data_IF_353262614692
#
_entry.id   IF_353262614692
#
_cell.length_a   1.000
_cell.length_b   1.000
_cell.length_c   1.000
_cell.angle_alpha   90.00
_cell.angle_beta   90.00
_cell.angle_gamma   90.00
#
_symmetry.space_group_name_H-M   'P 1'
#
loop_
_entity.id
_entity.type
_entity.pdbx_description
1 polymer ?
#
# COMPACT_ATOMS: atom_id res chain seq x y z
N UNK A 1 3.18 -19.35 -9.98
CA UNK A 1 4.47 -18.57 -9.82
C UNK A 1 4.32 -17.78 -8.90
N UNK A 2 3.18 -17.20 -8.24
CA UNK A 2 3.42 -16.58 -7.18
C UNK A 2 2.90 -16.74 -5.64
N UNK A 3 2.57 -17.98 -5.29
CA UNK A 3 2.37 -18.85 -4.49
C UNK A 3 1.45 -18.48 -3.60
N UNK A 4 0.57 -17.65 -3.48
CA UNK A 4 -0.39 -17.41 -2.88
C UNK A 4 -1.51 -18.03 -2.12
N UNK A 5 -1.68 -19.29 -2.47
CA UNK A 5 -3.00 -20.38 -2.65
C UNK A 5 -1.65 -21.86 -2.59
N UNK A 6 -2.06 -22.80 -1.61
CA UNK A 6 -1.07 -23.91 -1.82
C UNK A 6 -2.38 -25.26 -1.43
N UNK A 7 -2.31 -26.11 -2.93
CA UNK A 7 -3.44 -26.74 -2.98
C UNK A 7 -3.09 -27.88 -2.62
N UNK A 8 -3.75 -28.79 -2.26
CA UNK A 8 -3.49 -30.03 -1.65
C UNK A 8 -3.64 -30.81 -3.31
N UNK A 9 -3.18 -32.40 -3.32
CA UNK A 9 -2.79 -33.13 -4.09
C UNK A 9 -3.93 -34.39 -3.87
N UNK A 10 -4.75 -35.01 -4.43
CA UNK A 10 -4.96 -36.29 -4.80
C UNK A 10 -3.98 -37.36 -5.49
N UNK A 11 -4.54 -38.35 -4.86
CA UNK A 11 -3.21 -39.57 -5.52
C UNK A 11 -3.25 -39.70 -7.33
N UNK A 12 -4.45 -39.19 -7.48
CA UNK A 12 -4.23 -39.21 -9.29
C UNK A 12 -3.86 -37.54 -9.97
N UNK A 13 -3.22 -36.97 -8.75
CA UNK A 13 -3.13 -35.51 -9.02
C UNK A 13 -3.79 -34.49 -9.23
N UNK A 14 -4.72 -34.77 -9.24
CA UNK A 14 -5.77 -33.37 -9.10
C UNK A 14 -5.40 -32.23 -7.68
N UNK A 15 -5.75 -30.86 -7.78
CA UNK A 15 -5.69 -30.00 -7.23
C UNK A 15 -6.93 -30.09 -6.33
N UNK A 16 -6.93 -30.11 -5.11
CA UNK A 16 -8.27 -29.72 -3.84
C UNK A 16 -7.81 -28.57 -3.39
N UNK A 17 -8.65 -27.92 -3.11
CA UNK A 17 -8.73 -26.46 -2.52
C UNK A 17 -9.82 -26.69 -1.10
N UNK A 18 -9.32 -26.18 -0.07
CA UNK A 18 -10.43 -25.81 0.87
C UNK A 18 -11.01 -24.93 1.28
N UNK A 19 -11.75 -24.47 2.11
CA UNK A 19 -12.40 -22.98 2.51
C UNK A 19 -11.13 -22.28 2.95
N UNK A 20 -10.13 -22.85 3.84
CA UNK A 20 -9.31 -22.05 4.00
C UNK A 20 -8.53 -21.47 2.77
N UNK A 21 -8.48 -21.81 1.53
CA UNK A 21 -7.98 -21.36 0.65
C UNK A 21 -8.81 -20.25 -0.36
N UNK A 22 -10.08 -20.39 0.06
CA UNK A 22 -10.88 -19.08 -0.57
C UNK A 22 -11.21 -18.65 0.40
N UNK A 23 -10.96 -18.46 1.87
CA UNK A 23 -10.86 -17.08 2.39
C UNK A 23 -9.39 -16.41 2.28
N UNK A 24 -8.49 -17.15 1.89
CA UNK A 24 -7.29 -16.06 1.68
C UNK A 24 -6.81 -15.54 0.17
N UNK A 25 -7.59 -16.38 -0.73
CA UNK A 25 -7.82 -16.03 -1.73
C UNK A 25 -9.01 -14.23 -1.59
N UNK A 26 -9.80 -14.48 -1.63
CA UNK A 26 -10.82 -13.18 -0.97
C UNK A 26 -9.93 -12.20 -0.50
N UNK A 27 -9.35 -12.25 0.64
CA UNK A 27 -8.15 -11.42 1.06
C UNK A 27 -6.97 -11.05 0.04
N UNK A 28 -6.38 -11.85 -0.41
CA UNK A 28 -5.71 -11.14 -1.89
C UNK A 28 -6.34 -9.97 -2.90
N UNK A 29 -7.80 -10.70 -3.25
CA UNK A 29 -8.18 -9.98 -4.22
C UNK A 29 -8.84 -8.57 -3.74
N UNK A 30 -8.97 -8.55 -2.03
CA UNK A 30 -9.31 -7.41 -1.21
C UNK A 30 -8.71 -6.29 -1.58
N UNK A 31 -7.21 -6.83 -0.97
CA UNK A 31 -6.03 -6.05 -0.79
C UNK A 31 -5.63 -5.63 -1.81
N UNK A 32 -5.90 -6.27 -3.37
CA UNK A 32 -5.22 -6.04 -4.67
C UNK A 32 -6.13 -4.88 -4.52
N UNK A 33 -7.28 -4.70 -4.77
CA UNK A 33 -8.40 -3.63 -5.51
C UNK A 33 -8.14 -2.55 -4.56
N UNK A 34 -7.41 -2.67 -3.55
CA UNK A 34 -6.97 -1.54 -2.33
C UNK A 34 -5.68 -0.84 -2.66
N UNK A 35 -4.99 -1.50 -4.06
CA UNK A 35 -3.74 -0.95 -4.23
C UNK A 35 -2.29 -1.22 -3.92
N UNK A 36 -2.45 -2.91 -3.20
CA UNK A 36 -1.47 -3.36 -2.65
C UNK A 36 -0.56 -4.41 -3.94
N UNK A 37 0.65 -4.12 -4.06
CA UNK A 37 0.70 -5.35 -5.48
C UNK A 37 0.97 -6.38 -4.93
N UNK A 38 1.26 -7.63 -5.46
CA UNK A 38 1.33 -9.17 -5.26
C UNK A 38 2.47 -9.37 -4.51
N UNK A 39 3.71 -8.35 -4.29
CA UNK A 39 4.88 -9.00 -3.78
C UNK A 39 4.67 -8.49 -2.33
N UNK A 40 3.86 -7.21 -2.01
CA UNK A 40 3.00 -6.95 -0.90
C UNK A 40 2.28 -7.68 0.13
N UNK A 41 1.55 -8.42 -0.70
CA UNK A 41 0.26 -9.53 0.20
C UNK A 41 0.88 -10.54 0.16
N UNK A 42 1.93 -10.89 -0.83
CA UNK A 42 2.75 -12.09 -0.41
C UNK A 42 3.42 -12.55 0.64
N UNK A 43 4.55 -11.13 0.97
CA UNK A 43 5.06 -10.58 2.59
C UNK A 43 4.46 -11.09 3.38
N UNK A 44 3.10 -10.19 3.56
CA UNK A 44 1.88 -10.33 4.33
C UNK A 44 1.44 -11.59 4.78
N UNK A 45 1.33 -12.35 3.65
CA UNK A 45 0.68 -13.72 3.64
C UNK A 45 1.89 -14.89 4.26
N UNK A 46 3.33 -14.51 4.43
CA UNK A 46 4.64 -15.29 4.87
C UNK A 46 4.46 -15.35 6.27
N UNK A 47 4.08 -14.26 6.43
CA UNK A 47 3.81 -14.17 8.44
C UNK A 47 2.51 -15.15 8.79
N UNK A 48 1.60 -15.56 8.24
CA UNK A 48 0.51 -16.53 8.50
C UNK A 48 1.32 -18.26 8.58
N UNK A 49 0.01 -19.01 9.54
CA UNK A 49 1.14 -20.03 9.71
C UNK A 49 1.52 -21.54 8.73
N UNK A 50 2.33 -22.59 8.90
CA UNK A 50 2.61 -23.43 7.83
C UNK A 50 1.67 -24.06 8.27
N UNK A 51 0.91 -25.22 7.78
CA UNK A 51 0.75 -26.30 8.44
C UNK A 51 -0.69 -26.10 8.97
N UNK A 52 -1.33 -25.04 9.30
CA UNK A 52 -2.57 -25.07 9.59
C UNK A 52 -3.21 -24.16 9.24
N UNK A 53 -4.76 -24.38 9.23
CA UNK A 53 -5.84 -22.64 9.00
C UNK A 53 -5.57 -21.76 9.77
N UNK A 54 -5.26 -20.60 9.57
CA UNK A 54 -5.65 -19.25 10.02
C UNK A 54 -6.50 -19.19 10.80
N UNK A 55 -5.85 -18.13 11.86
CA UNK A 55 -7.00 -18.10 12.74
C UNK A 55 -7.89 -17.04 13.03
N UNK A 56 -9.09 -16.30 13.26
CA UNK A 56 -9.23 -15.03 13.62
C UNK A 56 -7.69 -13.65 13.93
N UNK A 57 -6.85 -14.87 15.07
CA UNK A 57 -5.77 -13.89 15.84
C UNK A 57 -4.79 -13.40 14.66
N UNK A 58 -4.76 -14.74 14.07
CA UNK A 58 -3.51 -14.36 12.98
C UNK A 58 -3.93 -13.80 12.04
N UNK A 59 -5.33 -13.16 11.00
CA UNK A 59 -5.94 -12.38 10.36
C UNK A 59 -6.00 -11.20 10.95
N UNK A 60 -6.35 -11.06 12.11
CA UNK A 60 -6.23 -9.74 13.01
C UNK A 60 -4.41 -8.76 12.80
N UNK A 61 -3.77 -9.94 13.03
CA UNK A 61 -2.76 -9.19 13.31
C UNK A 61 -2.15 -9.13 11.93
N UNK A 62 -2.12 -9.74 10.65
CA UNK A 62 -2.35 -9.24 9.27
C UNK A 62 -2.92 -8.11 9.33
N UNK A 63 -4.52 -7.70 9.70
CA UNK A 63 -5.19 -6.95 9.07
C UNK A 63 -4.55 -5.37 10.01
N UNK A 64 -3.71 -5.66 10.77
CA UNK A 64 -3.05 -4.34 11.56
C UNK A 64 -1.89 -3.81 10.76
N UNK A 65 -1.55 -4.42 10.15
CA UNK A 65 -0.18 -4.34 9.13
C UNK A 65 -0.64 -3.33 7.75
N UNK A 66 -1.89 -3.67 7.70
CA UNK A 66 -2.72 -3.30 6.51
C UNK A 66 -3.46 -2.05 6.99
N UNK A 67 -4.00 -2.00 7.89
CA UNK A 67 -4.48 -0.44 8.17
C UNK A 67 -3.54 0.49 8.25
N UNK A 68 -1.98 0.19 9.05
CA UNK A 68 -0.97 1.49 9.42
C UNK A 68 -0.92 1.59 7.79
N UNK A 69 -0.02 0.52 6.41
CA UNK A 69 -0.42 1.33 5.61
C UNK A 69 -1.45 1.90 4.84
N UNK A 70 -2.78 1.39 4.27
CA UNK A 70 -3.85 2.40 4.36
C UNK A 70 -3.48 3.48 5.09
N UNK A 71 -3.37 3.65 6.28
CA UNK A 71 -3.47 5.18 7.09
C UNK A 71 -2.58 6.07 6.78
N UNK A 72 -1.61 5.82 6.46
CA UNK A 72 -0.35 6.10 5.69
C UNK A 72 -1.12 6.72 4.05
N UNK A 73 -1.29 6.14 3.41
CA UNK A 73 -1.64 6.24 2.31
C UNK A 73 -2.70 7.46 2.19
N UNK A 74 -3.80 7.43 3.23
CA UNK A 74 -5.00 8.03 3.28
C UNK A 74 -4.49 9.66 4.21
N UNK A 75 -3.44 9.34 4.98
CA UNK A 75 -3.06 10.92 5.34
C UNK A 75 -2.16 11.21 3.97
N UNK A 76 -1.27 10.94 3.11
CA UNK A 76 -0.50 11.46 2.15
C UNK A 76 -1.88 12.28 1.07
N UNK A 77 -2.65 10.94 0.70
CA UNK A 77 -3.66 11.50 -0.21
C UNK A 77 -4.27 12.53 0.30
N UNK A 78 -4.95 12.92 1.22
CA UNK A 78 -5.41 13.81 1.89
C UNK A 78 -4.57 15.45 2.05
N UNK A 79 -3.38 15.32 2.55
CA UNK A 79 -2.41 16.14 2.33
C UNK A 79 -2.53 16.31 0.79
N UNK A 80 -2.24 15.49 0.12
CA UNK A 80 -2.03 16.31 -1.77
C UNK A 80 -3.20 16.89 -1.91
N UNK A 81 -4.45 16.51 -1.50
CA UNK A 81 -5.81 17.66 -2.13
C UNK A 81 -6.05 18.50 -1.28
N UNK A 82 -5.22 18.40 -0.27
CA UNK A 82 -5.60 19.53 0.74
C UNK A 82 -4.41 20.92 0.23
N UNK A 83 -3.24 20.59 -0.48
CA UNK A 83 -2.32 21.21 -1.10
C UNK A 83 -2.63 21.61 -2.62
N UNK A 84 -3.20 20.51 -3.37
CA UNK A 84 -3.89 20.60 -4.62
C UNK A 84 -5.21 22.16 -4.65
N UNK A 85 -6.04 21.75 -3.84
CA UNK A 85 -7.44 22.80 -3.42
C UNK A 85 -6.35 24.18 -3.02
N UNK A 86 -5.33 23.83 -2.00
CA UNK A 86 -5.17 25.45 -2.06
C UNK A 86 -3.99 26.14 -3.20
N UNK A 87 -3.55 25.49 -3.96
CA UNK A 87 -3.11 25.91 -5.38
C UNK A 87 -4.15 26.29 -6.13
N UNK A 88 -5.29 25.64 -6.18
CA UNK A 88 -6.79 26.10 -6.84
C UNK A 88 -7.20 27.24 -6.26
N UNK A 89 -7.43 27.33 -5.32
CA UNK A 89 -7.68 28.45 -4.98
C UNK A 89 -7.16 29.53 -4.59
N UNK A 90 -5.25 29.58 -4.74
CA UNK A 90 -4.81 30.70 -4.88
C UNK A 90 -4.45 31.28 -6.46
N UNK A 91 -5.65 30.78 -7.76
CA UNK A 91 -6.12 31.25 -8.36
C UNK A 91 -4.45 31.59 -9.24
N UNK A 92 -3.25 30.86 -8.91
CA UNK A 92 -2.21 32.13 -9.73
C UNK A 92 -2.03 31.21 -11.01
N UNK A 93 -2.54 29.81 -11.19
CA UNK A 93 -1.89 29.20 -12.86
C UNK A 93 -0.59 29.45 -12.83
N UNK A 94 0.44 29.57 -11.86
CA UNK A 94 1.92 29.90 -11.79
C UNK A 94 2.57 28.73 -11.29
N UNK A 95 3.21 27.88 -12.02
CA UNK A 95 4.18 27.10 -11.38
C UNK A 95 5.41 27.62 -10.26
N UNK A 96 5.50 29.30 -10.27
CA UNK A 96 6.11 29.48 -9.64
C UNK A 96 5.58 29.85 -8.46
N UNK A 97 4.30 29.67 -7.82
CA UNK A 97 3.86 30.56 -6.68
C UNK A 97 2.91 28.97 -6.07
N UNK A 98 3.45 27.92 -7.04
CA UNK A 98 2.90 26.73 -6.24
C UNK A 98 4.02 25.78 -5.29
N UNK A 99 3.73 25.73 -3.91
CA UNK A 99 4.08 25.34 -2.87
C UNK A 99 4.66 23.93 -2.85
N UNK A 100 4.16 23.13 -3.98
CA UNK A 100 4.44 22.17 -4.67
C UNK A 100 5.17 21.43 -5.96
N UNK A 101 6.10 23.32 -6.54
CA UNK A 101 6.43 23.07 -7.67
C UNK A 101 8.29 23.37 -7.06
N UNK A 102 8.92 22.06 -7.27
CA UNK A 102 10.29 21.92 -7.11
C UNK A 102 11.06 22.31 -8.26
N UNK A 103 11.08 23.50 -8.71
CA UNK A 103 12.45 24.06 -9.68
C UNK A 103 13.72 23.44 -9.38
N UNK A 104 14.12 23.40 -10.67
CA UNK A 104 15.79 22.73 -10.53
C UNK A 104 15.82 21.51 -9.63
N UNK A 105 14.99 20.98 -9.18
CA UNK A 105 15.21 19.38 -8.47
C UNK A 105 15.83 19.34 -6.78
N UNK A 106 16.20 21.29 -6.17
CA UNK A 106 16.71 21.83 -5.08
C UNK A 106 16.37 20.81 -4.28
N UNK A 107 15.59 20.24 -3.87
CA UNK A 107 14.86 19.67 -2.74
C UNK A 107 15.28 18.03 -2.43
N UNK A 108 16.02 17.32 -4.17
CA UNK A 108 16.52 15.78 -3.75
C UNK A 108 17.64 15.75 -3.03
N UNK A 109 18.57 16.92 -2.32
CA UNK A 109 19.45 16.53 -1.99
C UNK A 109 18.67 15.88 -0.09
N UNK A 110 17.57 15.85 -0.11
CA UNK A 110 16.81 15.19 0.89
C UNK A 110 16.35 14.01 1.24
N UNK A 111 16.37 14.05 -0.25
CA UNK A 111 16.05 12.01 -0.65
C UNK A 111 15.27 11.87 -1.70
N UNK A 112 15.15 10.80 -1.82
CA UNK A 112 14.27 10.38 -3.36
C UNK A 112 12.77 10.59 -2.99
N UNK A 113 11.67 10.99 -4.17
CA UNK A 113 10.52 10.88 -3.78
C UNK A 113 10.17 12.66 -3.40
N UNK A 114 8.77 12.57 -3.56
CA UNK A 114 7.99 14.01 -4.15
C UNK A 114 7.92 14.83 -2.25
N UNK A 115 9.85 15.31 -2.42
CA UNK A 115 10.33 15.53 -0.93
C UNK A 115 9.04 16.25 0.21
N UNK A 116 8.29 17.31 -0.67
CA UNK A 116 7.36 18.76 -0.24
C UNK A 116 5.84 17.78 -0.08
N UNK A 117 5.49 16.68 -0.61
CA UNK A 117 4.81 15.83 0.01
C UNK A 117 4.88 14.83 1.23
N UNK A 118 6.27 14.60 1.49
CA UNK A 118 6.50 13.68 2.39
C UNK A 118 7.11 14.66 3.78
N UNK A 119 6.83 16.49 4.25
CA UNK A 119 6.83 17.11 5.26
C UNK A 119 8.06 17.92 5.12
N UNK A 120 9.07 17.75 3.73
CA UNK A 120 9.93 18.98 3.21
C UNK A 120 9.15 20.07 3.16
N UNK A 121 9.62 21.47 3.61
CA UNK A 121 9.84 22.82 2.83
C UNK A 121 10.18 23.43 2.07
N UNK A 122 9.93 24.05 1.30
CA UNK A 122 10.92 25.21 0.76
C UNK A 122 11.95 26.02 1.64
N UNK A 123 11.35 26.63 2.79
CA UNK A 123 11.88 27.09 3.92
C UNK A 123 12.96 26.16 4.49
N UNK A 124 12.92 24.97 3.98
CA UNK A 124 13.97 24.01 4.96
C UNK A 124 15.10 23.88 4.12
N UNK A 125 15.48 24.59 2.80
CA UNK A 125 16.75 24.64 1.92
C UNK A 125 17.38 25.84 1.96
#
# INVERSE_FOLDING_TARGET
EQRLVQPHRTAAGHRVFTRADIRRLSFVMVAQRLGFSISDIREALSSLPEGRTPTKTDWTRLGQSFRAALDERIAGLTDLRDKLDSCIGCGCLSLKACMLHNTEDVVASRGTGPRYLLGDSPTDI
#
